data_IF_855458981493
#
_entry.id   IF_855458981493
#
_cell.length_a   1.000
_cell.length_b   1.000
_cell.length_c   1.000
_cell.angle_alpha   90.00
_cell.angle_beta   90.00
_cell.angle_gamma   90.00
#
_symmetry.space_group_name_H-M   'P 1'
#
loop_
_entity.id
_entity.type
_entity.pdbx_description
1 polymer ?
#
# COMPACT_ATOMS: atom_id res chain seq x y z
N UNK A 1 17.40 -7.39 13.25
CA UNK A 1 17.23 -5.97 12.32
C UNK A 1 17.07 -4.86 14.03
N UNK A 2 17.26 -3.99 13.43
CA UNK A 2 17.33 -3.20 14.67
C UNK A 2 15.80 -2.82 14.64
N UNK A 3 14.63 -3.12 15.65
CA UNK A 3 13.50 -3.00 16.01
C UNK A 3 13.30 -1.00 16.30
N UNK A 4 12.22 -0.63 15.29
CA UNK A 4 12.03 0.65 15.91
C UNK A 4 11.29 1.19 17.11
N UNK A 5 11.85 2.17 17.64
CA UNK A 5 11.67 2.38 19.17
C UNK A 5 10.57 3.76 18.89
N UNK A 6 9.63 4.07 19.69
CA UNK A 6 8.70 4.92 19.85
C UNK A 6 8.27 4.84 21.43
N UNK A 7 8.07 6.50 21.69
CA UNK A 7 7.34 7.03 23.30
C UNK A 7 5.86 6.76 22.95
N UNK A 8 5.03 6.69 24.35
CA UNK A 8 3.70 6.94 24.67
C UNK A 8 3.69 7.51 26.13
N UNK A 9 3.57 8.62 26.18
CA UNK A 9 3.21 9.23 27.72
C UNK A 9 1.55 9.60 28.50
N UNK A 10 2.02 8.57 29.16
CA UNK A 10 1.19 8.81 30.38
C UNK A 10 0.40 10.05 30.53
N UNK A 11 -1.19 10.18 30.02
CA UNK A 11 -2.11 11.23 30.35
C UNK A 11 -3.06 11.39 31.84
N UNK A 12 -2.98 10.19 32.21
CA UNK A 12 -3.38 9.81 33.21
C UNK A 12 -2.90 8.68 34.22
N UNK A 13 -2.89 8.79 35.73
CA UNK A 13 -2.24 7.75 36.34
C UNK A 13 -2.57 6.42 36.22
N UNK A 14 -2.25 5.62 36.47
CA UNK A 14 -2.09 4.08 36.24
C UNK A 14 -2.33 3.66 38.05
N UNK A 15 -3.67 3.45 38.50
CA UNK A 15 -3.93 3.22 39.75
C UNK A 15 -4.22 2.13 39.90
N UNK A 16 -3.63 0.93 40.95
CA UNK A 16 -3.77 -0.47 41.39
C UNK A 16 -4.68 -0.15 43.08
N UNK A 17 -5.53 -0.86 43.06
CA UNK A 17 -6.40 -1.08 44.35
C UNK A 17 -6.45 0.40 45.05
N UNK A 18 -6.75 1.37 44.12
CA UNK A 18 -6.81 3.07 44.84
C UNK A 18 -5.87 3.66 44.95
N UNK A 19 -4.44 3.12 44.43
CA UNK A 19 -3.30 3.87 45.06
C UNK A 19 -2.22 3.84 43.40
N UNK A 20 -1.90 5.35 43.46
CA UNK A 20 -1.19 5.98 42.27
C UNK A 20 0.17 4.82 42.10
N UNK A 21 0.19 3.82 41.61
CA UNK A 21 1.20 3.18 41.00
C UNK A 21 2.01 3.34 40.09
N UNK A 22 1.87 3.78 38.53
CA UNK A 22 2.60 5.18 38.04
C UNK A 22 1.58 5.92 38.06
N UNK A 23 2.65 7.44 37.73
CA UNK A 23 2.17 8.79 37.86
C UNK A 23 1.87 9.07 36.22
N UNK A 24 1.44 10.18 36.17
CA UNK A 24 0.99 10.75 34.75
C UNK A 24 2.44 11.16 34.68
N UNK A 25 2.59 11.87 33.42
CA UNK A 25 3.26 11.70 32.69
C UNK A 25 4.98 11.39 32.58
N UNK A 26 4.34 10.20 32.88
CA UNK A 26 5.85 8.57 32.82
C UNK A 26 5.61 8.91 31.20
N UNK A 27 6.96 8.28 31.09
CA UNK A 27 7.00 8.01 29.54
C UNK A 27 7.07 6.63 29.12
N UNK A 28 6.40 6.10 28.58
CA UNK A 28 6.80 4.36 28.33
C UNK A 28 7.37 4.69 26.66
N UNK A 29 8.45 3.17 27.09
CA UNK A 29 9.09 3.52 25.68
C UNK A 29 8.90 2.07 24.92
N UNK A 30 8.16 2.27 24.12
CA UNK A 30 7.45 1.13 22.86
C UNK A 30 8.24 0.86 21.83
N UNK A 31 8.48 -0.38 21.50
CA UNK A 31 8.82 -1.11 20.61
C UNK A 31 8.17 -1.41 19.47
N UNK A 32 8.01 -0.97 18.10
CA UNK A 32 7.22 -1.52 17.04
C UNK A 32 7.24 -2.54 16.90
N UNK A 33 6.07 -3.64 16.64
CA UNK A 33 6.19 -5.25 16.81
C UNK A 33 5.55 -5.47 15.07
N UNK A 34 4.68 -6.03 14.72
CA UNK A 34 4.32 -6.41 13.79
C UNK A 34 3.28 -5.41 12.93
N UNK A 35 2.89 -5.51 11.85
CA UNK A 35 2.10 -4.57 11.53
C UNK A 35 1.32 -5.06 9.84
N UNK A 36 0.34 -5.00 10.11
CA UNK A 36 -0.74 -5.65 9.02
C UNK A 36 -0.76 -5.00 7.69
N UNK A 37 -1.43 -5.48 7.18
CA UNK A 37 -1.70 -4.29 5.44
C UNK A 37 -2.90 -3.50 5.60
N UNK A 38 -3.69 -3.90 6.91
CA UNK A 38 -4.57 -2.84 7.27
C UNK A 38 -3.68 -1.84 8.43
N UNK A 39 -2.59 -1.67 8.46
CA UNK A 39 -1.91 -0.38 9.09
C UNK A 39 -2.31 -1.09 10.44
N UNK A 40 -2.65 -1.83 11.18
CA UNK A 40 -2.83 -2.47 12.45
C UNK A 40 -1.29 -2.59 13.21
N UNK A 41 -0.78 -1.80 14.29
CA UNK A 41 0.30 -1.87 14.74
C UNK A 41 -0.07 -2.18 16.47
N UNK A 42 1.19 -3.36 16.42
CA UNK A 42 1.56 -4.08 17.61
C UNK A 42 2.73 -2.82 18.08
N UNK A 43 2.21 -2.41 19.69
CA UNK A 43 3.40 -1.49 20.11
C UNK A 43 3.43 -2.20 22.01
N UNK A 44 5.00 -2.57 21.74
CA UNK A 44 5.37 -3.56 22.91
C UNK A 44 6.15 -2.33 23.87
N UNK A 45 5.59 -2.76 25.04
CA UNK A 45 6.09 -1.65 26.59
C UNK A 45 7.52 -2.47 26.99
N UNK A 46 8.50 -1.61 26.49
CA UNK A 46 9.57 -2.35 26.81
C UNK A 46 10.66 -1.71 28.26
N UNK A 47 10.08 -0.55 28.43
CA UNK A 47 10.79 0.30 29.36
C UNK A 47 9.83 1.50 29.80
N UNK A 48 10.08 2.33 31.04
CA UNK A 48 9.46 3.13 31.02
C UNK A 48 10.48 4.46 32.01
N UNK A 49 10.07 5.98 32.10
CA UNK A 49 10.90 6.74 32.65
C UNK A 49 9.90 7.38 33.38
N UNK A 50 9.58 7.72 34.62
CA UNK A 50 8.70 8.02 35.43
C UNK A 50 9.08 9.64 35.67
N UNK A 51 7.98 10.50 35.81
CA UNK A 51 8.19 12.00 35.34
C UNK A 51 9.32 12.73 36.24
N UNK A 52 10.08 14.01 35.85
CA UNK A 52 11.47 14.17 36.30
C UNK A 52 12.37 13.41 36.96
N UNK A 53 12.19 12.34 36.19
CA UNK A 53 13.42 11.49 35.98
C UNK A 53 14.19 11.43 34.49
N UNK A 54 15.56 11.71 34.18
CA UNK A 54 16.15 11.14 33.20
C UNK A 54 16.72 10.05 32.90
N UNK A 55 16.06 9.16 34.02
CA UNK A 55 16.67 7.46 34.35
C UNK A 55 15.44 6.47 33.78
N UNK A 56 15.31 5.30 33.17
CA UNK A 56 14.48 4.34 32.86
C UNK A 56 14.61 3.58 34.48
N UNK A 57 13.43 3.73 34.44
CA UNK A 57 12.95 3.14 36.10
C UNK A 57 13.29 1.66 36.14
N UNK A 58 13.95 1.18 36.72
CA UNK A 58 14.63 -0.26 36.99
C UNK A 58 13.59 -1.24 37.62
N UNK A 59 12.53 -1.31 36.10
CA UNK A 59 11.13 -1.88 36.76
C UNK A 59 11.15 -3.17 35.71
N UNK A 60 11.39 -4.29 35.99
CA UNK A 60 10.62 -5.60 34.79
C UNK A 60 9.80 -5.63 34.51
N UNK A 61 9.14 -5.41 33.14
CA UNK A 61 8.12 -5.34 32.67
C UNK A 61 7.98 -6.55 32.00
N UNK A 62 7.52 -8.14 32.08
CA UNK A 62 7.18 -9.39 31.31
C UNK A 62 6.73 -8.89 29.77
N UNK A 63 6.67 -9.76 29.39
CA UNK A 63 6.42 -9.49 27.80
C UNK A 63 4.63 -9.77 28.08
N UNK A 64 4.59 -8.66 26.90
CA UNK A 64 2.80 -8.43 27.20
C UNK A 64 2.45 -7.96 28.46
N UNK A 65 2.83 -7.73 29.43
CA UNK A 65 1.79 -7.42 30.65
C UNK A 65 1.38 -5.87 30.13
N UNK A 66 1.84 -5.25 29.43
CA UNK A 66 1.25 -3.94 28.69
C UNK A 66 0.95 -4.13 27.31
N UNK A 67 -0.26 -3.57 27.08
CA UNK A 67 -0.83 -3.90 25.88
C UNK A 67 -1.71 -2.53 25.60
N UNK A 68 -0.59 -1.72 24.52
CA UNK A 68 -1.15 -0.43 23.88
C UNK A 68 -2.83 -0.74 22.45
N UNK A 69 -3.46 0.04 23.21
CA UNK A 69 -4.62 -0.42 22.24
C UNK A 69 -5.06 1.12 21.62
N UNK A 70 -5.85 1.16 20.61
CA UNK A 70 -6.98 2.36 20.45
C UNK A 70 -8.16 2.30 21.08
N UNK A 71 -8.77 3.51 21.46
CA UNK A 71 -9.90 4.10 22.29
C UNK A 71 -10.98 3.53 22.20
N UNK A 72 -10.88 2.67 21.01
CA UNK A 72 -12.07 1.56 20.87
C UNK A 72 -11.86 -0.15 20.87
N UNK A 73 -10.81 0.02 21.20
CA UNK A 73 -10.01 -1.32 22.14
C UNK A 73 -9.55 -2.08 21.14
N UNK A 74 -9.21 -1.87 19.89
CA UNK A 74 -8.50 -2.19 18.43
C UNK A 74 -7.29 -1.98 18.70
N UNK A 75 -6.46 -2.80 18.03
CA UNK A 75 -5.38 -1.92 17.65
C UNK A 75 -5.03 -1.13 17.33
N UNK A 76 -3.75 -0.01 17.60
CA UNK A 76 -3.54 1.32 16.81
C UNK A 76 -3.46 0.99 15.65
N UNK A 77 -4.02 2.09 14.25
CA UNK A 77 -4.05 1.97 13.28
C UNK A 77 -2.92 3.02 12.22
N UNK A 78 -1.46 2.77 11.96
CA UNK A 78 -0.91 3.76 11.02
C UNK A 78 -1.93 4.30 9.25
N UNK A 79 -1.26 4.99 9.12
CA UNK A 79 -1.90 5.71 7.87
C UNK A 79 -0.79 5.68 6.69
N UNK A 80 -1.33 4.92 5.68
CA UNK A 80 -0.42 4.56 4.68
C UNK A 80 -0.30 5.62 3.75
N UNK A 81 0.79 6.42 3.21
CA UNK A 81 1.44 7.09 2.57
C UNK A 81 0.60 6.93 1.26
N UNK A 82 -0.24 8.11 0.89
CA UNK A 82 -0.88 7.41 -0.57
C UNK A 82 -0.26 7.68 -1.90
N UNK A 83 1.22 8.28 -1.78
CA UNK A 83 2.06 8.09 -3.03
C UNK A 83 2.28 7.42 -4.26
N UNK A 84 1.96 6.03 -3.52
CA UNK A 84 2.31 5.01 -4.62
C UNK A 84 0.93 4.55 -5.52
N UNK A 85 -0.56 4.95 -4.50
CA UNK A 85 -1.78 4.40 -5.24
C UNK A 85 -1.99 5.79 -6.47
N UNK A 86 -2.02 6.73 -6.14
CA UNK A 86 -2.21 8.63 -6.74
C UNK A 86 -0.68 8.38 -8.34
N UNK A 87 0.28 7.89 -8.37
CA UNK A 87 1.29 6.89 -9.28
C UNK A 87 0.57 5.95 -10.27
N UNK A 88 0.05 4.67 -9.49
CA UNK A 88 -0.67 3.65 -10.27
C UNK A 88 -1.75 4.28 -10.71
N UNK A 89 -3.03 5.37 -10.13
CA UNK A 89 -3.82 5.85 -11.42
C UNK A 89 -3.78 6.45 -12.64
N UNK A 90 -2.50 7.42 -12.34
CA UNK A 90 -1.85 8.01 -13.30
C UNK A 90 -1.38 7.13 -14.33
N UNK A 91 -0.44 5.98 -14.61
CA UNK A 91 -0.27 5.01 -14.64
C UNK A 91 -1.64 4.44 -15.79
N UNK A 92 -2.74 3.97 -15.11
CA UNK A 92 -3.56 3.18 -15.57
C UNK A 92 -4.56 3.87 -16.52
N UNK A 93 -4.55 5.48 -16.41
CA UNK A 93 -5.38 6.36 -16.90
C UNK A 93 -4.54 6.57 -18.54
N UNK A 94 -3.04 6.09 -18.56
CA UNK A 94 -2.20 6.21 -19.25
C UNK A 94 -2.44 5.17 -20.56
N UNK A 95 -2.51 4.17 -19.80
CA UNK A 95 -2.51 2.44 -20.25
C UNK A 95 -3.79 2.42 -20.96
N UNK A 96 -5.03 3.42 -20.32
CA UNK A 96 -6.07 3.04 -21.09
C UNK A 96 -5.70 4.13 -22.11
N UNK A 97 -5.33 5.06 -22.28
CA UNK A 97 -5.48 5.52 -23.63
C UNK A 97 -4.67 5.28 -24.33
N UNK A 98 -3.41 4.80 -23.86
CA UNK A 98 -3.53 3.90 -25.34
C UNK A 98 -3.30 2.69 -25.95
N UNK A 99 -4.17 1.64 -24.80
CA UNK A 99 -5.27 1.12 -25.30
C UNK A 99 -6.29 1.38 -26.59
N UNK A 100 -6.94 2.54 -25.98
CA UNK A 100 -7.82 3.14 -27.32
C UNK A 100 -7.30 3.72 -28.34
N UNK A 101 -5.89 4.15 -28.62
CA UNK A 101 -5.34 4.49 -29.40
C UNK A 101 -4.85 3.23 -30.59
N UNK A 102 -4.85 2.11 -29.61
CA UNK A 102 -4.45 0.76 -30.44
C UNK A 102 -5.77 0.52 -31.33
N UNK A 103 -6.79 -0.09 -30.54
CA UNK A 103 -8.37 -0.54 -30.83
C UNK A 103 -8.47 0.31 -32.36
N UNK A 104 -8.35 1.70 -32.38
CA UNK A 104 -8.73 2.67 -34.12
C UNK A 104 -7.64 1.90 -34.51
N UNK A 105 -6.17 2.09 -34.26
CA UNK A 105 -5.56 1.21 -35.52
C UNK A 105 -6.01 -0.14 -35.75
N UNK A 106 -6.06 -1.28 -35.07
CA UNK A 106 -6.72 -2.37 -35.11
C UNK A 106 -7.88 -2.38 -36.13
N UNK A 107 -9.02 -1.57 -35.61
CA UNK A 107 -10.31 -1.41 -36.65
C UNK A 107 -10.10 -0.88 -38.11
N UNK A 108 -9.06 -0.42 -37.95
CA UNK A 108 -8.64 -0.12 -39.50
C UNK A 108 -8.15 -1.08 -40.34
N UNK A 109 -6.95 -1.70 -39.55
CA UNK A 109 -6.57 -2.81 -40.40
C UNK A 109 -7.39 -4.18 -40.60
N UNK A 110 -8.80 -4.27 -39.85
CA UNK A 110 -9.23 -5.53 -40.24
C UNK A 110 -10.11 -5.68 -41.28
N UNK A 111 -9.85 -6.27 -42.20
CA UNK A 111 -10.86 -7.12 -43.40
C UNK A 111 -12.12 -6.98 -43.54
N UNK A 112 -12.73 -5.96 -44.23
CA UNK A 112 -14.36 -5.88 -44.12
C UNK A 112 -15.17 -7.03 -44.40
N UNK A 113 -14.60 -8.16 -45.35
CA UNK A 113 -15.16 -9.04 -45.66
C UNK A 113 -14.11 -10.41 -46.61
N UNK A 114 -14.35 -11.34 -45.80
CA UNK A 114 -13.86 -12.67 -45.90
C UNK A 114 -14.89 -13.62 -46.96
N UNK A 115 -14.84 -13.75 -47.71
CA UNK A 115 -15.88 -14.74 -48.76
C UNK A 115 -15.08 -15.90 -49.23
N UNK A 116 -15.09 -16.84 -48.41
CA UNK A 116 -15.02 -18.67 -48.77
C UNK A 116 -15.94 -18.92 -49.38
N UNK A 117 -15.58 -19.08 -50.97
CA UNK A 117 -16.86 -20.29 -51.84
C UNK A 117 -15.84 -21.32 -51.95
N UNK A 118 -16.67 -22.46 -51.19
CA UNK A 118 -16.37 -23.95 -51.52
C UNK A 118 -17.17 -24.30 -52.17
N UNK A 119 -16.62 -25.08 -53.72
CA UNK A 119 -17.21 -25.50 -54.93
C UNK A 119 -16.30 -26.98 -55.24
N UNK A 120 -17.51 -27.91 -55.62
CA UNK A 120 -16.60 -29.11 -56.19
C UNK A 120 -15.80 -28.81 -57.01
N UNK A 121 -14.43 -28.88 -57.36
CA UNK A 121 -14.00 -28.89 -58.26
C UNK A 121 -12.64 -27.84 -57.58
N UNK A 122 -12.94 -27.06 -56.97
CA UNK A 122 -11.72 -25.98 -56.82
C UNK A 122 -12.35 -24.65 -55.58
N UNK A 123 -11.24 -24.80 -55.08
CA UNK A 123 -10.86 -23.69 -53.73
C UNK A 123 -10.90 -22.44 -54.29
N UNK A 124 -11.77 -21.26 -54.50
CA UNK A 124 -11.23 -19.41 -54.49
C UNK A 124 -11.25 -19.33 -53.67
N UNK A 125 -10.12 -18.40 -52.84
CA UNK A 125 -10.15 -17.71 -51.85
C UNK A 125 -10.27 -15.93 -52.07
N UNK A 126 -11.23 -15.25 -52.48
CA UNK A 126 -11.09 -13.58 -52.52
C UNK A 126 -10.82 -13.12 -51.61
N UNK A 127 -10.38 -12.31 -51.24
CA UNK A 127 -10.19 -11.17 -49.72
C UNK A 127 -10.29 -9.90 -50.40
N UNK A 128 -11.26 -9.15 -50.24
CA UNK A 128 -11.47 -7.79 -50.46
C UNK A 128 -11.53 -7.02 -49.32
N UNK A 129 -10.36 -6.41 -49.86
CA UNK A 129 -10.22 -5.11 -48.54
C UNK A 129 -11.29 -3.68 -49.52
N UNK A 130 -11.61 -3.29 -47.79
CA UNK A 130 -12.49 -1.95 -48.35
C UNK A 130 -11.57 -1.28 -48.25
N UNK A 131 -11.83 -0.12 -48.95
CA UNK A 131 -10.83 1.21 -49.50
C UNK A 131 -10.15 1.55 -47.87
N UNK A 132 -9.15 1.12 -47.73
CA UNK A 132 -8.66 1.47 -46.39
C UNK A 132 -7.28 3.04 -46.90
N UNK A 133 -8.20 4.16 -46.67
CA UNK A 133 -7.31 5.13 -46.76
C UNK A 133 -5.91 5.52 -46.52
N UNK A 134 -4.77 6.07 -46.88
CA UNK A 134 -3.84 5.84 -47.22
C UNK A 134 -2.84 6.37 -45.46
N UNK A 135 -4.29 7.33 -44.57
CA UNK A 135 -3.70 7.29 -43.37
C UNK A 135 -3.81 5.55 -42.67
N UNK A 136 -4.00 4.62 -42.90
CA UNK A 136 -4.29 3.78 -41.90
C UNK A 136 -2.73 3.05 -42.03
N UNK A 137 -1.92 2.92 -43.44
CA UNK A 137 -0.59 2.10 -43.80
C UNK A 137 0.20 3.02 -43.47
N UNK A 138 0.37 4.76 -42.60
CA UNK A 138 1.41 4.94 -43.06
C UNK A 138 1.64 5.14 -40.96
N UNK A 139 1.00 4.99 -40.34
CA UNK A 139 0.71 4.35 -38.76
C UNK A 139 1.36 3.13 -39.07
N UNK A 140 1.94 2.68 -39.88
CA UNK A 140 3.17 1.32 -39.80
C UNK A 140 4.15 1.64 -38.93
N UNK A 141 3.98 0.69 -38.25
CA UNK A 141 5.61 -0.30 -37.28
C UNK A 141 5.98 0.46 -36.54
N UNK A 142 6.62 1.89 -36.80
CA UNK A 142 7.23 2.69 -35.97
C UNK A 142 6.10 2.92 -35.03
N UNK A 143 5.32 4.07 -35.21
CA UNK A 143 3.91 4.22 -34.30
C UNK A 143 3.67 3.42 -33.24
N UNK A 144 3.62 1.85 -34.10
CA UNK A 144 2.86 0.61 -32.98
C UNK A 144 4.47 0.43 -32.20
N UNK A 145 5.26 0.31 -32.25
CA UNK A 145 6.90 0.13 -31.80
C UNK A 145 6.67 0.78 -30.73
N UNK A 146 6.41 2.06 -30.74
CA UNK A 146 6.77 3.07 -29.95
C UNK A 146 5.79 2.85 -28.97
N UNK A 147 4.56 2.67 -29.26
CA UNK A 147 2.91 2.58 -28.62
C UNK A 147 3.56 1.25 -27.60
N UNK A 148 3.80 -0.04 -27.94
CA UNK A 148 4.25 -1.27 -26.95
C UNK A 148 5.75 -0.87 -25.98
N UNK A 149 6.52 0.01 -26.89
CA UNK A 149 7.63 0.39 -25.89
C UNK A 149 6.76 1.45 -24.49
N UNK A 150 6.22 2.05 -25.07
CA UNK A 150 5.25 3.08 -24.19
C UNK A 150 4.83 1.95 -22.71
N UNK A 151 3.88 1.12 -23.37
CA UNK A 151 3.19 0.12 -22.72
C UNK A 151 4.13 -0.29 -21.66
N UNK A 152 5.31 -1.34 -22.64
CA UNK A 152 5.82 -2.06 -21.43
C UNK A 152 6.79 -1.24 -20.14
N UNK A 153 7.05 -0.04 -20.73
CA UNK A 153 7.35 0.80 -19.79
C UNK A 153 6.29 1.59 -18.63
N UNK A 154 5.29 1.04 -18.92
CA UNK A 154 4.05 1.85 -17.94
C UNK A 154 4.22 0.21 -17.00
N UNK A 155 4.37 -0.88 -17.62
CA UNK A 155 3.77 -2.36 -17.04
C UNK A 155 5.23 -2.23 -15.87
N UNK A 156 6.09 -1.76 -16.26
CA UNK A 156 6.95 -1.95 -15.51
C UNK A 156 7.13 -0.85 -14.19
N UNK A 157 6.55 0.41 -14.73
CA UNK A 157 6.75 1.29 -13.40
C UNK A 157 5.44 0.81 -12.67
N UNK A 158 4.26 0.56 -12.97
CA UNK A 158 3.39 -0.20 -12.30
C UNK A 158 4.11 -1.24 -11.04
N UNK A 159 4.09 -2.31 -11.74
CA UNK A 159 5.21 -3.51 -11.55
C UNK A 159 6.03 -2.65 -10.10
N UNK A 160 6.98 -1.96 -10.34
CA UNK A 160 7.57 -1.88 -9.37
C UNK A 160 6.79 -0.07 -8.30
N UNK A 161 5.99 -0.18 -8.15
CA UNK A 161 5.17 0.71 -7.28
C UNK A 161 4.38 0.07 -6.55
N UNK A 162 4.03 -1.37 -7.16
CA UNK A 162 3.26 -2.19 -6.73
C UNK A 162 4.24 -3.03 -5.83
N UNK A 163 5.37 -3.16 -5.67
CA UNK A 163 6.59 -3.55 -4.78
C UNK A 163 7.06 -3.00 -4.00
N UNK A 164 6.47 -1.71 -4.65
CA UNK A 164 7.17 -0.32 -3.27
C UNK A 164 6.51 -0.99 -1.89
N UNK A 165 7.51 -0.96 -0.67
CA UNK A 165 6.71 -0.79 0.56
C UNK A 165 6.02 0.59 1.33
N UNK A 166 4.74 0.12 1.24
CA UNK A 166 4.01 0.82 2.06
C UNK A 166 4.79 1.64 3.01
N UNK A 167 4.58 3.01 3.17
CA UNK A 167 5.43 4.08 4.33
C UNK A 167 3.97 4.33 4.88
N UNK A 168 4.53 3.98 6.64
CA UNK A 168 3.29 3.36 7.58
C UNK A 168 3.62 4.89 8.40
N UNK A 169 2.63 5.74 8.91
CA UNK A 169 3.17 6.96 9.68
C UNK A 169 2.05 6.57 10.90
N UNK A 170 2.57 7.12 12.06
CA UNK A 170 1.21 7.17 13.04
C UNK A 170 1.49 8.87 13.63
N UNK A 171 0.62 9.92 13.31
CA UNK A 171 0.51 11.08 14.07
C UNK A 171 0.46 11.56 15.52
N UNK A 172 1.48 12.63 16.10
CA UNK A 172 2.29 12.57 17.00
C UNK A 172 0.71 13.09 18.23
N UNK A 173 0.45 13.08 18.81
CA UNK A 173 -1.24 13.26 20.27
C UNK A 173 -1.66 12.32 19.98
N UNK A 174 -1.84 11.39 19.11
CA UNK A 174 -2.91 9.80 18.98
C UNK A 174 -3.31 9.75 20.66
N UNK A 175 -4.82 9.45 21.02
CA UNK A 175 -4.82 9.36 22.08
C UNK A 175 -5.05 7.62 21.93
N UNK A 176 -4.70 6.78 22.99
CA UNK A 176 -4.80 4.98 23.17
C UNK A 176 -4.70 5.36 24.43
N UNK A 177 -4.86 3.85 24.84
CA UNK A 177 -5.24 3.12 26.25
C UNK A 177 -4.49 2.21 26.41
N UNK A 178 -4.00 2.27 27.40
CA UNK A 178 -3.42 1.20 28.09
C UNK A 178 -3.83 0.14 29.02
N UNK A 179 -3.69 -1.53 28.68
CA UNK A 179 -4.36 -2.06 29.18
C UNK A 179 -2.90 -3.13 30.20
N UNK A 180 -3.20 -3.47 31.24
CA UNK A 180 -2.57 -4.50 32.33
C UNK A 180 -3.01 -5.73 31.85
N UNK A 181 -2.19 -6.43 31.69
CA UNK A 181 -2.95 -8.14 31.32
C UNK A 181 -2.55 -9.07 32.01
N UNK A 182 -0.87 -8.47 32.61
CA UNK A 182 -0.40 -9.55 33.72
C UNK A 182 0.10 -8.60 34.68
N UNK A 183 -0.22 -9.08 35.82
CA UNK A 183 0.85 -8.72 37.60
C UNK A 183 2.28 -8.23 36.92
N UNK A 184 2.38 -6.56 37.37
CA UNK A 184 3.68 -5.96 37.22
C UNK A 184 4.51 -5.99 38.70
N UNK A 185 5.79 -6.00 38.81
CA UNK A 185 5.84 -5.75 40.18
C UNK A 185 6.82 -4.80 40.30
N UNK A 186 6.48 -3.38 40.77
CA UNK A 186 6.35 -2.22 40.57
C UNK A 186 7.27 -2.11 42.29
#
# INVERSE_FOLDING_TARGET
MPRALGSVTLVSPLISDGVEVIPDGTELIVQIGELSDSGAVSLNVVAMVLPGSNEIADISIPAGALEILAVDGGYPVARAEQSSEQQLQAIDRQQALLGAMGAVGDYLNRPQRETSVVSIGGSSNSREYGVGSLWGSLLSGAANEMLRSRASRLEVEAEKLTSRPTIWSIESGRQLQLFVTQEIAL
#
